data_IF_506746404842
#
_entry.id   IF_506746404842
#
_cell.length_a   1.000
_cell.length_b   1.000
_cell.length_c   1.000
_cell.angle_alpha   90.00
_cell.angle_beta   90.00
_cell.angle_gamma   90.00
#
_symmetry.space_group_name_H-M   'P 1'
#
loop_
_entity.id
_entity.type
_entity.pdbx_description
1 polymer ?
#
# COMPACT_ATOMS: atom_id res chain seq x y z
N UNK A 1 -15.35 3.77 -4.04
CA UNK A 1 -15.09 3.12 -4.81
C UNK A 1 -13.29 3.06 -4.92
N UNK A 2 -12.39 3.62 -5.12
CA UNK A 2 -11.02 3.95 -4.88
C UNK A 2 -10.61 2.57 -3.65
N UNK A 3 -11.01 3.28 -2.64
CA UNK A 3 -10.28 2.30 -1.21
C UNK A 3 -10.78 1.09 -1.38
N UNK A 4 -12.27 1.07 -2.04
CA UNK A 4 -12.84 -0.68 -2.08
C UNK A 4 -12.27 -1.38 -3.29
N UNK A 5 -11.68 -1.12 -4.22
CA UNK A 5 -11.06 -1.61 -5.19
C UNK A 5 -10.10 -2.12 -4.49
N UNK A 6 -9.17 -1.13 -3.90
CA UNK A 6 -7.70 -1.81 -2.69
C UNK A 6 -8.04 -2.88 -2.20
N UNK A 7 -8.81 -2.61 -1.33
CA UNK A 7 -8.99 -3.76 -0.24
C UNK A 7 -9.15 -4.59 -0.70
N UNK A 8 -10.03 -5.16 -2.09
CA UNK A 8 -10.67 -6.22 -2.62
C UNK A 8 -9.39 -6.80 -3.22
N UNK A 9 -8.50 -5.88 -3.82
CA UNK A 9 -7.44 -6.42 -4.53
C UNK A 9 -6.46 -7.08 -3.61
N UNK A 10 -5.93 -6.54 -2.10
CA UNK A 10 -5.32 -6.94 -0.80
C UNK A 10 -5.93 -8.24 -0.52
N UNK A 11 -7.15 -7.87 -0.23
CA UNK A 11 -7.59 -9.23 0.12
C UNK A 11 -7.57 -10.55 -0.55
N UNK A 12 -8.02 -10.62 -1.94
CA UNK A 12 -7.80 -11.22 -2.69
C UNK A 12 -6.41 -12.04 -2.83
N UNK A 13 -5.23 -10.94 -3.02
CA UNK A 13 -4.14 -11.21 -2.37
C UNK A 13 -3.98 -12.07 -1.20
N UNK A 14 -3.97 -11.97 -0.09
CA UNK A 14 -3.89 -12.84 0.91
C UNK A 14 -4.44 -14.27 1.24
N UNK A 15 -5.94 -14.18 0.34
CA UNK A 15 -6.73 -15.52 -0.19
C UNK A 15 -5.43 -16.25 -0.55
N UNK A 16 -4.70 -15.46 -2.05
CA UNK A 16 -4.09 -16.26 -2.70
C UNK A 16 -2.70 -16.95 -1.87
N UNK A 17 -2.02 -15.84 -0.94
CA UNK A 17 -1.11 -16.57 -0.18
C UNK A 17 -1.43 -17.68 0.98
N UNK A 18 -2.68 -17.69 1.81
CA UNK A 18 -3.22 -18.56 2.42
C UNK A 18 -3.16 -19.95 1.63
N UNK A 19 -3.49 -20.05 0.12
CA UNK A 19 -3.46 -21.26 -0.27
C UNK A 19 -2.01 -21.52 -0.60
N UNK A 20 -1.42 -20.79 -1.05
CA UNK A 20 -0.03 -21.15 -1.61
C UNK A 20 1.22 -21.47 -0.29
N UNK A 21 0.43 -20.84 0.95
CA UNK A 21 1.44 -21.15 1.98
C UNK A 21 0.80 -22.63 2.66
N UNK A 22 -0.39 -22.67 2.61
CA UNK A 22 -0.88 -24.31 2.85
C UNK A 22 -0.02 -24.98 2.09
N UNK A 23 0.36 -25.65 0.58
CA UNK A 23 0.71 -25.99 -0.12
C UNK A 23 2.21 -26.08 0.16
N UNK A 24 2.27 -25.09 0.44
CA UNK A 24 3.77 -24.88 0.84
C UNK A 24 4.76 -25.95 1.98
N UNK A 25 3.74 -25.73 2.91
CA UNK A 25 3.91 -26.68 4.03
C UNK A 25 3.84 -28.23 4.17
N UNK A 26 2.84 -28.34 3.39
CA UNK A 26 2.51 -29.50 3.09
C UNK A 26 4.09 -30.17 2.19
N UNK A 27 4.43 -29.50 1.05
CA UNK A 27 5.71 -29.56 0.28
C UNK A 27 6.61 -29.83 1.30
N UNK A 28 6.88 -29.17 2.42
CA UNK A 28 8.13 -29.08 2.76
C UNK A 28 8.09 -29.66 4.24
N UNK A 29 6.75 -30.66 4.45
CA UNK A 29 6.78 -31.28 5.62
C UNK A 29 7.96 -31.94 6.12
N UNK A 30 8.77 -31.93 7.50
CA UNK A 30 9.52 -32.37 8.29
C UNK A 30 11.20 -31.10 7.52
N UNK A 31 10.51 -29.65 7.09
CA UNK A 31 12.18 -29.29 6.70
C UNK A 31 11.71 -28.27 7.54
N UNK A 32 13.17 -27.84 7.61
CA UNK A 32 13.31 -25.81 8.31
C UNK A 32 12.84 -25.06 7.57
N UNK A 33 12.50 -25.21 6.34
CA UNK A 33 11.44 -24.06 6.05
C UNK A 33 10.24 -24.65 6.44
N UNK A 34 9.49 -25.33 7.11
CA UNK A 34 7.80 -25.62 7.71
C UNK A 34 7.64 -24.39 8.37
N UNK A 35 8.75 -24.37 9.53
CA UNK A 35 8.41 -23.20 10.25
C UNK A 35 7.77 -21.63 9.39
N UNK A 36 8.70 -21.49 8.59
CA UNK A 36 8.66 -20.42 8.25
C UNK A 36 7.45 -20.32 7.07
N UNK A 37 7.16 -20.85 6.58
CA UNK A 37 5.84 -20.99 5.89
C UNK A 37 4.39 -20.90 7.03
N UNK A 38 4.81 -21.74 8.12
CA UNK A 38 3.68 -21.95 8.90
C UNK A 38 3.84 -20.26 9.44
N UNK A 39 4.56 -19.60 10.02
CA UNK A 39 4.33 -17.84 10.74
C UNK A 39 4.08 -17.60 9.15
N UNK A 40 4.19 -17.32 8.23
CA UNK A 40 3.48 -16.86 6.66
C UNK A 40 2.46 -17.32 6.51
N UNK A 41 1.92 -18.07 6.66
CA UNK A 41 0.68 -18.50 6.44
C UNK A 41 -0.81 -17.78 8.39
N UNK A 42 0.24 -17.61 9.03
CA UNK A 42 -0.98 -17.03 10.55
C UNK A 42 -1.12 -15.52 9.80
N UNK A 43 -0.27 -14.87 9.79
CA UNK A 43 0.10 -13.73 9.07
C UNK A 43 -1.08 -13.62 7.88
N UNK A 44 -0.93 -14.18 6.46
CA UNK A 44 -2.02 -14.11 5.96
C UNK A 44 -3.50 -14.11 6.11
N UNK A 45 -3.33 -15.82 7.27
CA UNK A 45 -5.06 -15.48 7.57
C UNK A 45 -5.02 -14.77 8.26
N UNK A 46 -4.56 -13.79 9.49
CA UNK A 46 -4.83 -12.44 10.01
C UNK A 46 -4.98 -11.96 8.77
N UNK A 47 -4.47 -11.47 8.03
CA UNK A 47 -4.84 -10.22 6.96
C UNK A 47 -6.16 -10.48 6.06
N UNK A 48 -6.17 -11.93 6.20
CA UNK A 48 -7.78 -12.19 5.09
C UNK A 48 -8.83 -11.47 5.89
N UNK A 49 -8.62 -12.02 7.15
CA UNK A 49 -9.51 -11.79 8.61
C UNK A 49 -9.73 -9.83 8.67
N UNK A 50 -8.86 -9.34 8.29
CA UNK A 50 -8.73 -7.61 8.53
C UNK A 50 -9.56 -7.27 7.51
N UNK A 51 -9.08 -7.47 6.22
CA UNK A 51 -9.23 -7.17 4.96
C UNK A 51 -10.97 -7.22 4.40
N UNK A 52 -11.06 -8.49 5.04
CA UNK A 52 -12.22 -8.98 5.16
C UNK A 52 -13.45 -7.77 6.35
N UNK A 53 -13.01 -8.12 7.17
CA UNK A 53 -13.99 -7.39 7.97
C UNK A 53 -14.21 -5.48 7.34
N UNK A 54 -13.14 -5.11 6.91
CA UNK A 54 -12.84 -3.26 6.27
C UNK A 54 -14.06 -3.65 4.95
N UNK A 55 -13.84 -4.88 3.83
CA UNK A 55 -14.94 -5.24 2.68
C UNK A 55 -16.02 -5.24 2.98
N UNK A 56 -16.57 -5.80 4.12
CA UNK A 56 -17.52 -6.12 4.73
C UNK A 56 -18.53 -4.46 4.91
N UNK A 57 -17.92 -3.67 6.16
CA UNK A 57 -18.44 -2.38 5.77
C UNK A 57 -18.08 -1.14 4.59
N UNK A 58 -17.21 -1.47 4.11
CA UNK A 58 -17.10 -0.94 2.67
C UNK A 58 -18.00 -1.19 1.67
N UNK A 59 -18.59 -2.43 1.69
CA UNK A 59 -19.73 -3.12 0.51
C UNK A 59 -20.89 -2.57 1.43
N UNK A 60 -21.34 -2.96 2.59
CA UNK A 60 -22.62 -2.13 2.79
C UNK A 60 -22.80 -0.70 2.72
N UNK A 61 -21.98 0.12 3.15
CA UNK A 61 -22.65 1.41 2.05
C UNK A 61 -22.39 1.21 0.84
N UNK A 62 -21.56 0.66 0.19
CA UNK A 62 -22.36 0.41 -1.56
C UNK A 62 -22.97 0.02 -2.11
N UNK A 63 -24.02 -0.95 -1.32
CA UNK A 63 -25.17 -1.67 -1.79
C UNK A 63 -26.36 -0.77 -1.66
N UNK A 64 -26.71 0.22 -0.39
CA UNK A 64 -27.27 0.82 -0.51
C UNK A 64 -27.74 2.40 -1.53
N UNK A 65 -28.80 2.27 -1.24
CA UNK A 65 -29.13 3.48 -2.79
C UNK A 65 -28.69 5.04 -2.45
N UNK A 66 -28.19 5.44 -3.12
CA UNK A 66 -26.95 6.37 -3.51
C UNK A 66 -27.03 7.33 -2.48
N UNK A 67 -28.28 7.67 -2.19
CA UNK A 67 -29.11 8.85 -1.06
C UNK A 67 -28.58 8.40 0.21
N UNK A 68 -28.38 7.21 0.55
CA UNK A 68 -28.29 6.23 1.71
C UNK A 68 -26.64 6.33 2.25
N UNK A 69 -25.94 6.36 1.11
CA UNK A 69 -24.63 5.75 1.50
C UNK A 69 -23.84 6.79 1.95
N UNK A 70 -23.25 6.56 3.02
CA UNK A 70 -22.52 7.02 4.30
C UNK A 70 -20.72 7.27 3.51
N UNK A 71 -20.16 7.77 3.10
CA UNK A 71 -18.59 8.03 2.67
C UNK A 71 -17.88 8.52 3.47
N UNK A 72 -18.74 9.17 4.39
CA UNK A 72 -17.63 9.25 5.81
C UNK A 72 -16.55 8.49 6.63
N UNK A 73 -17.27 7.11 6.36
CA UNK A 73 -16.34 6.66 6.54
C UNK A 73 -14.88 6.25 6.18
N UNK A 74 -14.89 6.87 5.01
CA UNK A 74 -13.39 7.11 4.58
C UNK A 74 -12.87 8.31 4.19
N UNK A 75 -11.91 8.70 4.93
CA UNK A 75 -11.26 9.84 4.94
C UNK A 75 -10.57 10.11 3.50
N UNK A 76 -9.88 11.40 2.80
CA UNK A 76 -9.05 11.23 1.85
C UNK A 76 -8.54 12.64 1.95
N UNK A 77 -6.52 12.48 1.57
CA UNK A 77 -6.44 14.18 0.99
C UNK A 77 -5.83 13.51 -0.88
N UNK A 78 -6.45 14.59 -0.93
CA UNK A 78 -5.85 14.31 -2.97
C UNK A 78 -4.87 15.78 -2.87
N UNK A 79 -3.62 14.81 -4.02
CA UNK A 79 -3.29 15.96 -4.58
C UNK A 79 -2.79 15.77 -5.72
N UNK A 80 -2.34 17.26 -6.50
CA UNK A 80 -2.83 17.61 -8.31
C UNK A 80 -0.93 17.64 -8.38
N UNK A 81 -0.31 17.02 -9.83
CA UNK A 81 0.68 16.97 -9.97
C UNK A 81 0.04 17.91 -11.44
N UNK A 82 0.76 19.18 -11.91
CA UNK A 82 1.11 19.84 -12.77
C UNK A 82 0.92 18.91 -13.83
N UNK A 83 1.56 17.76 -13.97
CA UNK A 83 1.59 16.83 -15.44
C UNK A 83 1.01 15.34 -15.53
N UNK A 84 1.06 14.64 -16.09
CA UNK A 84 0.47 13.22 -15.98
C UNK A 84 2.14 12.61 -16.22
N UNK A 85 2.05 11.92 -14.93
CA UNK A 85 3.11 10.86 -14.83
C UNK A 85 2.22 8.91 -15.41
N UNK A 86 3.51 8.16 -16.15
CA UNK A 86 2.47 7.06 -16.66
C UNK A 86 2.81 6.51 -15.60
N UNK A 87 2.48 6.34 -14.16
CA UNK A 87 1.80 5.93 -12.73
C UNK A 87 0.94 5.72 -12.95
N UNK A 88 0.26 4.50 -12.75
CA UNK A 88 -1.04 3.84 -11.95
C UNK A 88 -0.73 2.74 -11.04
N UNK A 89 -1.55 3.36 -9.43
CA UNK A 89 -1.10 2.26 -8.56
C UNK A 89 -2.35 2.44 -8.04
N UNK A 90 -2.55 1.30 -7.73
CA UNK A 90 -4.13 0.83 -6.73
C UNK A 90 -3.32 -0.12 -5.65
N UNK A 91 -3.27 0.45 -4.60
CA UNK A 91 -2.47 -0.42 -3.37
C UNK A 91 -3.50 -0.20 -2.00
N UNK A 92 -3.50 -1.43 -1.17
CA UNK A 92 -3.63 -1.09 0.69
C UNK A 92 -2.56 -1.74 1.10
N UNK A 93 -2.34 -0.78 2.08
CA UNK A 93 -1.36 -1.32 2.82
C UNK A 93 -0.85 -0.15 4.20
N UNK A 94 -0.56 -0.88 5.33
CA UNK A 94 -0.24 -0.08 6.82
C UNK A 94 1.07 0.67 6.73
N UNK A 95 1.41 1.52 7.30
CA UNK A 95 2.58 2.27 7.52
C UNK A 95 2.80 1.84 9.28
N UNK A 96 3.95 1.49 9.30
CA UNK A 96 4.30 1.19 10.85
C UNK A 96 4.83 2.61 11.26
N UNK A 97 5.59 3.32 10.81
CA UNK A 97 6.13 4.14 11.76
C UNK A 97 5.53 5.80 11.15
N UNK A 98 5.96 6.72 11.84
CA UNK A 98 5.05 8.01 10.80
C UNK A 98 6.58 8.56 10.87
N UNK A 99 6.99 10.15 10.59
CA UNK A 99 7.67 11.31 10.14
C UNK A 99 8.87 11.51 11.41
N UNK A 100 8.35 11.13 12.16
CA UNK A 100 9.71 11.46 13.22
C UNK A 100 9.78 10.02 14.19
N UNK A 101 9.06 8.62 13.32
CA UNK A 101 10.00 6.96 13.59
C UNK A 101 8.76 6.65 15.25
N UNK A 102 8.03 7.60 15.16
CA UNK A 102 6.95 7.21 15.75
C UNK A 102 6.56 5.75 15.65
N UNK A 103 6.07 4.35 15.97
CA UNK A 103 5.78 3.80 16.06
C UNK A 103 3.51 4.03 16.01
N UNK A 104 3.18 4.04 14.88
CA UNK A 104 1.78 4.45 14.58
C UNK A 104 0.60 2.97 14.12
N UNK A 105 1.40 1.89 13.48
CA UNK A 105 0.88 0.59 13.49
C UNK A 105 1.86 -0.11 13.93
N UNK A 106 1.71 -1.04 15.48
CA UNK A 106 2.36 -2.04 15.73
C UNK A 106 1.84 -3.64 14.75
N UNK A 107 2.35 -4.19 13.87
CA UNK A 107 2.35 -5.56 12.99
C UNK A 107 2.53 -6.41 13.43
N UNK A 108 3.27 -6.55 14.76
CA UNK A 108 3.25 -7.48 15.79
C UNK A 108 2.61 -7.81 16.93
N UNK A 109 1.65 -6.75 16.77
CA UNK A 109 0.22 -6.86 17.77
C UNK A 109 -0.67 -7.28 17.17
N UNK A 110 -1.00 -8.45 17.18
CA UNK A 110 -2.24 -9.41 16.87
C UNK A 110 -3.33 -9.33 17.09
N UNK A 111 -3.47 -8.53 18.31
CA UNK A 111 -4.54 -8.15 18.88
C UNK A 111 -5.64 -7.12 18.48
N UNK A 112 -4.71 -6.37 17.21
CA UNK A 112 -5.00 -5.16 16.90
C UNK A 112 -5.11 -5.56 15.53
N UNK A 113 -6.25 -4.88 14.52
CA UNK A 113 -6.20 -4.52 13.02
C UNK A 113 -4.94 -3.31 13.04
N UNK A 114 -4.28 -3.75 12.03
CA UNK A 114 -3.80 -2.38 11.55
C UNK A 114 -4.48 -1.69 11.00
N UNK A 115 -4.05 -0.22 10.98
CA UNK A 115 -4.93 1.10 10.18
C UNK A 115 -4.20 0.50 8.55
N UNK A 116 -5.15 0.67 7.61
CA UNK A 116 -4.96 0.37 6.45
C UNK A 116 -5.11 1.71 5.50
N UNK A 117 -3.82 2.14 4.89
CA UNK A 117 -4.14 3.36 3.35
C UNK A 117 -4.70 2.79 2.45
N UNK A 118 -5.17 3.30 1.93
CA UNK A 118 -5.64 2.98 0.73
C UNK A 118 -4.83 4.14 -0.82
N UNK A 119 -4.12 3.93 -1.31
CA UNK A 119 -2.94 4.62 -2.03
C UNK A 119 -4.24 4.54 -3.88
N UNK A 120 -4.69 5.33 -4.37
CA UNK A 120 -4.47 5.52 -5.83
C UNK A 120 -4.18 6.54 -6.40
N UNK A 121 -3.40 6.10 -7.31
CA UNK A 121 -2.25 7.31 -8.26
C UNK A 121 -2.99 6.86 -9.77
N UNK A 122 -3.32 7.98 -10.77
CA UNK A 122 -3.36 7.98 -11.82
C UNK A 122 -3.63 9.30 -12.82
N UNK A 123 -3.22 9.00 -13.95
CA UNK A 123 -3.17 10.28 -14.69
C UNK A 123 -4.42 10.63 -15.32
N UNK A 124 -5.15 12.18 -15.55
CA UNK A 124 -6.12 12.26 -15.82
C UNK A 124 -5.67 13.70 -16.01
N UNK A 125 -6.66 14.58 -17.57
CA UNK A 125 -7.01 15.30 -17.93
C UNK A 125 -5.47 16.61 -17.69
N UNK A 126 -4.05 16.01 -18.06
CA UNK A 126 -3.24 17.12 -18.24
C UNK A 126 -2.53 16.33 -16.75
N UNK A 127 -2.76 15.78 -15.57
CA UNK A 127 -2.64 16.18 -14.52
C UNK A 127 -2.25 14.11 -13.91
N UNK A 128 -1.69 14.35 -13.06
CA UNK A 128 -1.45 13.39 -12.02
C UNK A 128 -2.71 13.41 -10.79
N UNK A 129 -3.31 12.19 -10.43
CA UNK A 129 -4.16 12.41 -9.34
C UNK A 129 -3.32 11.17 -8.51
N UNK A 130 -3.09 11.84 -6.97
CA UNK A 130 -3.01 11.37 -5.96
C UNK A 130 -4.06 10.94 -4.67
N UNK A 131 -4.76 10.48 -4.48
CA UNK A 131 -5.49 10.06 -3.72
C UNK A 131 -5.12 9.02 -2.70
N UNK A 132 -5.04 9.73 -1.13
CA UNK A 132 -4.30 8.91 -0.15
C UNK A 132 -5.31 8.96 1.03
N UNK A 133 -5.90 8.33 1.22
CA UNK A 133 -7.38 7.64 2.09
C UNK A 133 -6.58 6.79 3.26
N UNK A 134 -7.94 6.66 4.37
CA UNK A 134 -7.79 5.79 4.89
C UNK A 134 -9.08 5.93 6.06
N UNK A 135 -9.63 5.04 6.95
CA UNK A 135 -10.65 4.59 7.54
C UNK A 135 -11.36 5.83 8.49
N UNK A 136 -12.13 6.78 8.58
CA UNK A 136 -12.18 7.82 9.23
C UNK A 136 -11.93 7.81 10.77
N UNK A 137 -12.43 6.56 10.92
CA UNK A 137 -11.81 5.84 12.93
C UNK A 137 -9.97 5.88 12.90
N UNK A 138 -9.01 5.62 11.84
CA UNK A 138 -8.06 6.00 11.95
C UNK A 138 -7.48 7.21 12.16
N UNK A 139 -8.00 8.43 12.07
CA UNK A 139 -7.68 9.70 11.95
C UNK A 139 -6.53 9.55 12.86
N UNK A 140 -6.71 9.32 14.62
CA UNK A 140 -5.72 9.75 15.47
C UNK A 140 -4.21 9.05 15.11
N UNK A 141 -4.29 7.91 13.97
CA UNK A 141 -3.24 7.68 13.82
C UNK A 141 -2.48 8.46 12.81
N UNK A 142 -3.08 8.56 11.64
CA UNK A 142 -2.78 9.95 10.68
C UNK A 142 -2.55 10.49 10.35
N UNK A 143 -3.48 11.71 11.55
CA UNK A 143 -3.33 13.08 11.57
C UNK A 143 -1.98 13.60 11.28
N UNK A 144 -1.36 13.34 12.01
CA UNK A 144 0.28 13.52 11.84
C UNK A 144 0.84 13.77 10.48
N UNK A 145 0.91 12.50 10.10
CA UNK A 145 1.18 12.41 8.59
C UNK A 145 0.55 13.42 7.60
N UNK A 146 -0.97 13.38 8.01
CA UNK A 146 -1.96 13.99 7.24
C UNK A 146 -1.28 15.49 7.05
N UNK A 147 -1.08 16.08 8.10
CA UNK A 147 -0.84 17.41 8.47
C UNK A 147 0.25 17.69 7.80
N UNK A 148 1.69 17.08 7.90
CA UNK A 148 2.71 17.34 7.75
C UNK A 148 3.22 17.21 5.92
N UNK A 149 2.32 16.37 5.01
CA UNK A 149 1.97 16.10 3.76
C UNK A 149 1.24 17.85 3.23
N UNK A 150 0.32 18.20 4.72
CA UNK A 150 -0.12 19.82 3.73
C UNK A 150 0.48 20.79 3.64
N UNK A 151 2.37 20.78 4.33
CA UNK A 151 3.59 21.81 4.47
C UNK A 151 4.16 21.58 3.09
N UNK A 152 3.72 20.52 2.45
CA UNK A 152 4.52 19.86 1.46
C UNK A 152 4.76 20.72 0.34
N UNK A 153 5.89 20.65 -0.29
CA UNK A 153 6.11 21.53 -1.94
C UNK A 153 5.97 20.43 -2.83
N UNK A 154 5.06 20.50 -4.20
CA UNK A 154 5.26 19.44 -5.17
C UNK A 154 6.20 18.34 -4.82
N UNK A 155 7.05 18.59 -5.15
CA UNK A 155 8.58 17.77 -5.22
C UNK A 155 8.79 17.28 -3.85
N UNK A 156 8.63 17.38 -2.94
CA UNK A 156 8.33 16.65 -1.57
C UNK A 156 7.32 15.88 -1.70
N UNK A 157 6.14 15.62 -2.19
CA UNK A 157 5.30 15.41 -2.39
C UNK A 157 5.59 13.76 -3.36
N UNK A 158 5.86 13.85 -4.57
CA UNK A 158 6.37 12.80 -5.13
C UNK A 158 7.52 12.69 -4.62
N UNK A 159 8.38 12.65 -3.80
CA UNK A 159 9.63 11.96 -3.48
C UNK A 159 8.84 10.84 -2.13
N UNK A 160 7.83 11.65 -1.30
CA UNK A 160 6.99 10.93 -0.28
C UNK A 160 6.24 9.49 -1.15
N UNK A 161 5.62 9.64 -2.01
CA UNK A 161 4.97 8.81 -2.74
C UNK A 161 5.80 7.80 -3.51
N UNK A 162 7.03 8.50 -3.94
CA UNK A 162 7.87 7.56 -4.41
C UNK A 162 7.97 6.35 -3.32
N UNK A 163 8.66 6.89 -2.65
CA UNK A 163 9.38 5.75 -1.47
C UNK A 163 7.69 5.07 -1.22
N UNK A 164 6.38 5.28 -0.88
CA UNK A 164 5.43 4.46 -0.27
C UNK A 164 5.32 3.50 -1.42
N UNK A 165 5.01 3.71 -2.50
CA UNK A 165 5.18 3.18 -3.90
C UNK A 165 6.04 1.93 -4.18
N UNK A 166 7.42 2.20 -3.72
CA UNK A 166 8.64 1.33 -3.75
C UNK A 166 8.65 0.51 -2.34
N UNK A 167 8.13 0.74 -1.06
CA UNK A 167 8.10 -0.18 -0.26
C UNK A 167 6.74 -1.05 0.36
N UNK A 168 6.03 -0.47 -0.48
CA UNK A 168 4.07 -1.00 0.09
C UNK A 168 3.66 -1.31 -1.29
N UNK A 169 3.94 -0.86 -2.50
CA UNK A 169 3.42 -1.07 -3.76
C UNK A 169 3.90 -2.60 -4.00
N UNK A 170 3.79 -3.37 -4.02
CA UNK A 170 4.32 -4.85 -4.89
C UNK A 170 3.26 -4.86 -6.49
N UNK A 171 2.63 -3.88 -7.05
CA UNK A 171 1.58 -3.75 -7.64
C UNK A 171 1.51 -2.29 -8.16
N UNK A 172 2.79 -2.13 -9.24
CA UNK A 172 2.44 -0.20 -9.72
C UNK A 172 2.55 -1.05 -11.36
N UNK A 173 1.73 -0.35 -11.74
CA UNK A 173 2.24 -0.53 -13.57
C UNK A 173 2.50 1.11 -14.46
N UNK A 174 3.67 0.20 -15.17
CA UNK A 174 4.38 1.32 -15.69
C UNK A 174 4.43 0.64 -17.55
N UNK A 175 4.30 1.27 -18.36
CA UNK A 175 3.67 1.38 -19.76
C UNK A 175 5.40 0.63 -20.43
N UNK A 176 5.62 -0.32 -21.18
CA UNK A 176 6.73 -1.29 -21.53
C UNK A 176 7.61 -0.22 -22.29
N UNK A 177 6.91 0.60 -23.27
CA UNK A 177 8.39 1.38 -23.47
C UNK A 177 9.11 2.15 -23.02
N UNK A 178 8.64 2.72 -21.52
CA UNK A 178 9.14 3.40 -20.56
C UNK A 178 10.00 1.97 -19.40
N UNK A 179 9.69 1.36 -19.17
CA UNK A 179 10.09 -0.22 -18.61
C UNK A 179 11.37 0.07 -19.38
N UNK A 180 11.42 -0.45 -20.80
CA UNK A 180 12.63 -0.77 -21.04
C UNK A 180 13.68 0.75 -21.79
N UNK A 181 13.03 2.13 -21.18
CA UNK A 181 14.30 2.90 -21.15
C UNK A 181 14.11 3.27 -19.71
N UNK A 182 13.64 2.45 -18.70
CA UNK A 182 14.31 2.38 -17.08
C UNK A 182 15.82 2.70 -16.81
N UNK A 183 16.39 3.29 -16.43
CA UNK A 183 17.79 2.95 -15.78
C UNK A 183 18.08 1.70 -14.75
N UNK A 184 18.84 0.77 -15.67
CA UNK A 184 19.14 -0.42 -14.80
C UNK A 184 19.12 -0.56 -13.19
N UNK A 185 20.09 0.36 -12.67
CA UNK A 185 19.67 0.97 -11.14
C UNK A 185 18.55 1.11 -10.52
N UNK A 186 17.79 1.81 -11.40
CA UNK A 186 16.19 1.76 -11.14
C UNK A 186 15.77 0.13 -10.77
N UNK A 187 15.53 -0.51 -11.96
CA UNK A 187 15.21 -1.58 -12.28
C UNK A 187 15.70 -2.38 -11.16
N UNK A 188 17.17 -2.39 -10.68
CA UNK A 188 17.33 -3.38 -9.92
C UNK A 188 17.35 -3.10 -8.55
N UNK A 189 16.48 -1.83 -7.96
CA UNK A 189 15.67 -1.65 -7.06
C UNK A 189 14.32 -1.53 -6.58
N UNK A 190 13.62 -2.27 -7.97
CA UNK A 190 12.14 -3.01 -7.58
C UNK A 190 12.45 -4.23 -7.63
N UNK A 191 13.42 -5.15 -7.98
CA UNK A 191 13.67 -6.28 -7.53
C UNK A 191 14.09 -6.41 -6.73
N UNK A 192 15.38 -5.79 -5.69
CA UNK A 192 15.78 -5.43 -5.03
C UNK A 192 14.85 -5.41 -3.73
N UNK A 193 14.13 -5.04 -3.45
CA UNK A 193 12.98 -4.26 -2.56
C UNK A 193 11.56 -5.77 -3.00
N UNK A 194 11.18 -5.93 -3.95
CA UNK A 194 10.43 -7.22 -3.87
C UNK A 194 10.82 -8.02 -3.43
N UNK A 195 12.55 -8.44 -3.56
CA UNK A 195 13.04 -9.49 -3.15
C UNK A 195 13.06 -9.47 -1.36
N UNK A 196 13.02 -8.44 -1.03
CA UNK A 196 13.09 -7.82 0.51
C UNK A 196 11.90 -8.21 1.25
N UNK A 197 10.56 -7.93 0.40
CA UNK A 197 8.99 -8.33 0.94
C UNK A 197 8.75 -9.59 1.66
N UNK A 198 9.12 -10.69 0.87
CA UNK A 198 9.20 -12.16 1.47
C UNK A 198 10.12 -12.19 2.34
N UNK A 199 11.27 -11.15 2.48
CA UNK A 199 12.84 -11.66 3.65
C UNK A 199 12.72 -11.03 4.96
N UNK A 200 12.19 -10.05 4.87
CA UNK A 200 12.23 -8.78 5.82
C UNK A 200 12.09 -8.67 7.09
N UNK A 201 12.76 -9.19 7.91
CA UNK A 201 12.85 -8.60 9.16
C UNK A 201 12.57 -6.89 9.05
N UNK A 202 11.62 -6.41 10.29
CA UNK A 202 11.36 -4.76 10.64
C UNK A 202 11.89 -3.83 10.37
N UNK A 203 12.87 -3.87 9.08
CA UNK A 203 13.39 -2.51 9.15
C UNK A 203 12.30 -1.27 8.85
N UNK A 204 12.75 -0.17 9.32
CA UNK A 204 11.93 1.24 9.33
C UNK A 204 11.31 1.61 8.32
N UNK A 205 10.36 1.91 8.18
CA UNK A 205 9.45 2.34 6.94
C UNK A 205 10.65 3.46 6.04
N UNK A 206 10.34 3.51 5.23
CA UNK A 206 11.39 3.81 4.45
C UNK A 206 11.49 5.51 3.78
N UNK A 207 10.30 6.49 4.62
CA UNK A 207 9.50 7.33 4.22
C UNK A 207 10.13 8.33 4.23
N UNK A 208 11.88 8.59 4.74
CA UNK A 208 12.40 9.83 5.03
C UNK A 208 14.00 9.41 4.45
N UNK A 209 14.49 8.30 4.12
CA UNK A 209 15.67 7.62 3.33
C UNK A 209 16.49 7.37 1.64
N UNK A 210 14.33 7.56 0.62
CA UNK A 210 15.02 7.60 -0.68
C UNK A 210 15.03 9.17 -1.29
N UNK A 211 15.98 9.11 -1.99
CA UNK A 211 15.93 10.44 -3.35
C UNK A 211 15.12 10.24 -4.26
N UNK A 212 14.74 9.14 -4.46
CA UNK A 212 14.16 8.19 -6.37
C UNK A 212 13.07 8.88 -6.57
N UNK A 213 12.37 9.94 -7.51
CA UNK A 213 11.23 10.50 -7.82
C UNK A 213 11.08 9.47 -9.14
N UNK A 214 10.00 8.23 -8.36
CA UNK A 214 9.20 7.80 -10.03
C UNK A 214 8.61 8.58 -10.70
N UNK A 215 7.60 9.86 -10.30
CA UNK A 215 6.93 10.81 -10.89
C UNK A 215 8.16 11.54 -12.18
N UNK A 216 8.94 11.63 -11.50
CA UNK A 216 10.22 12.61 -12.58
C UNK A 216 10.07 11.28 -13.63
N UNK A 217 10.72 10.41 -13.26
CA UNK A 217 11.50 9.28 -14.08
C UNK A 217 10.03 8.88 -15.09
N UNK A 218 8.96 8.85 -14.84
CA UNK A 218 7.78 8.24 -15.30
C UNK A 218 6.61 9.35 -16.20
N UNK A 219 7.62 10.18 -15.61
CA UNK A 219 6.52 11.50 -16.59
C UNK A 219 6.85 11.48 -18.15
N UNK A 220 5.46 12.00 -18.42
CA UNK A 220 4.72 12.44 -20.06
C UNK A 220 5.83 13.26 -20.40
#
# INVERSE_FOLDING_TARGET
>A
LHAFRACALEYVKKKVSVSFYEKAIKKYKNNPYEWMFSKKLNGAQWGVKDYYSILEQLSNELIKPKEERNFDIISSKVFHLSYESLLAVNACFSIEYDFQENLINDLSDTSKRPAPIFLNIFPSEGKSIIIFSWLSENWAIYRNIVSKLGTFIPSQIEIFFSNLIICHCENFFITPSKYSQMAKKVRRLFVSQYMKTPMKDFETDYISRGAINLFKTFRY
#
